data_IF_600877742186
#
_entry.id   IF_600877742186
#
_cell.length_a   1.000
_cell.length_b   1.000
_cell.length_c   1.000
_cell.angle_alpha   90.00
_cell.angle_beta   90.00
_cell.angle_gamma   90.00
#
_symmetry.space_group_name_H-M   'P 1'
#
loop_
_entity.id
_entity.type
_entity.pdbx_description
1 polymer ?
#
# COMPACT_ATOMS: atom_id res chain seq x y z
N UNK A 1 15.90 -3.25 -0.99
CA UNK A 1 16.44 -4.18 -1.87
C UNK A 1 17.50 -4.62 -1.52
N UNK A 2 18.60 -4.26 -2.20
CA UNK A 2 19.87 -4.97 -2.11
C UNK A 2 20.40 -5.09 -0.57
N UNK A 3 20.32 -4.07 0.33
CA UNK A 3 20.41 -4.05 1.75
C UNK A 3 19.65 -5.48 2.07
N UNK A 4 18.45 -6.03 1.52
CA UNK A 4 17.92 -6.94 2.63
C UNK A 4 17.96 -7.98 1.67
N UNK A 5 18.05 -8.36 0.54
CA UNK A 5 19.25 -9.31 0.03
C UNK A 5 20.70 -9.70 1.19
N UNK A 6 21.34 -9.13 0.79
CA UNK A 6 22.47 -9.22 2.13
C UNK A 6 22.12 -9.38 3.32
N UNK A 7 20.98 -8.92 3.61
CA UNK A 7 20.57 -9.86 5.28
C UNK A 7 20.27 -10.60 4.99
N UNK A 8 19.79 -11.32 4.00
CA UNK A 8 19.03 -12.85 4.22
C UNK A 8 17.78 -12.45 4.60
N UNK A 9 17.36 -11.16 4.00
CA UNK A 9 15.78 -11.20 4.22
C UNK A 9 15.22 -10.24 5.65
N UNK A 10 15.91 -9.61 6.27
CA UNK A 10 15.73 -9.15 7.51
C UNK A 10 15.74 -7.62 7.10
N UNK A 11 14.48 -7.44 7.37
CA UNK A 11 14.05 -5.83 7.15
C UNK A 11 14.15 -5.21 8.31
N UNK A 12 13.99 -5.39 9.41
CA UNK A 12 14.03 -4.43 10.85
C UNK A 12 15.62 -3.94 10.62
N UNK A 13 15.63 -2.57 10.77
CA UNK A 13 16.20 -1.94 10.37
C UNK A 13 17.36 -1.56 11.72
N UNK A 14 16.63 -1.93 12.85
CA UNK A 14 16.93 -2.13 14.00
C UNK A 14 18.16 -3.20 14.41
N UNK A 15 18.18 -4.13 13.94
CA UNK A 15 19.12 -5.20 13.53
C UNK A 15 20.39 -5.06 12.55
N UNK A 16 19.88 -3.92 11.31
CA UNK A 16 21.32 -3.62 10.58
C UNK A 16 22.48 -2.37 11.38
N UNK A 17 23.00 -2.16 10.64
CA UNK A 17 23.89 -1.34 11.10
C UNK A 17 25.46 -1.63 10.44
N UNK A 18 26.51 -0.65 10.48
CA UNK A 18 28.03 -1.02 9.87
C UNK A 18 27.72 -1.42 8.51
N UNK A 19 27.04 -1.56 7.54
CA UNK A 19 27.02 -2.11 6.29
C UNK A 19 27.42 -1.71 5.66
N UNK A 20 28.68 -0.21 5.79
CA UNK A 20 29.32 0.52 4.62
C UNK A 20 30.36 -0.49 4.56
N UNK A 21 30.94 -1.38 5.59
CA UNK A 21 32.12 -1.91 5.28
C UNK A 21 31.62 -3.49 4.50
N UNK A 22 30.47 -3.87 4.25
CA UNK A 22 30.70 -4.80 3.70
C UNK A 22 29.60 -4.41 1.90
N UNK A 23 29.28 -3.49 2.31
CA UNK A 23 28.21 -3.17 1.04
C UNK A 23 28.12 -1.97 0.39
N UNK A 24 29.82 -1.69 -0.03
CA UNK A 24 30.38 -0.01 -0.42
C UNK A 24 29.12 0.74 -1.63
N UNK A 25 28.93 -0.10 -2.66
CA UNK A 25 28.19 0.75 -3.74
C UNK A 25 26.83 0.51 -3.55
N UNK A 26 26.27 -0.18 -2.55
CA UNK A 26 24.71 0.12 -2.16
C UNK A 26 24.40 1.65 -1.11
N UNK A 27 25.77 1.13 -0.37
CA UNK A 27 25.91 2.51 0.67
C UNK A 27 25.82 3.77 -0.24
N UNK A 28 26.90 3.87 -1.38
CA UNK A 28 27.39 5.61 -2.05
C UNK A 28 25.66 5.42 -3.21
N UNK A 29 24.93 4.38 -3.47
CA UNK A 29 23.99 4.68 -4.28
C UNK A 29 22.71 4.91 -3.47
N UNK A 30 22.85 4.41 -2.23
CA UNK A 30 21.35 4.96 -1.27
C UNK A 30 21.72 6.05 -0.89
N UNK A 31 23.63 6.89 -0.74
CA UNK A 31 23.43 8.13 -0.17
C UNK A 31 23.55 8.94 -1.42
N UNK A 32 23.58 8.76 -2.51
CA UNK A 32 23.00 9.39 -3.82
C UNK A 32 21.43 9.52 -3.88
N UNK A 33 20.73 8.59 -3.74
CA UNK A 33 19.28 8.39 -3.72
C UNK A 33 18.79 9.27 -2.58
N UNK A 34 19.28 9.18 -1.54
CA UNK A 34 19.02 10.17 0.07
C UNK A 34 18.84 11.79 -0.23
N UNK A 35 20.63 11.91 -0.81
CA UNK A 35 20.74 13.24 -1.34
C UNK A 35 19.93 13.80 -2.19
N UNK A 36 19.34 13.27 -3.25
CA UNK A 36 18.48 13.34 -4.53
C UNK A 36 17.05 13.78 -3.89
N UNK A 37 16.56 12.85 -2.85
CA UNK A 37 15.45 13.19 -1.90
C UNK A 37 15.02 13.97 -1.14
N UNK A 38 15.79 14.84 -0.72
CA UNK A 38 15.82 15.39 0.57
C UNK A 38 15.91 17.01 -0.48
N UNK A 39 16.43 16.62 -1.85
CA UNK A 39 16.55 18.44 -2.06
C UNK A 39 17.74 18.75 -2.17
N UNK A 40 18.70 18.12 -2.12
CA UNK A 40 20.33 18.54 -1.83
C UNK A 40 20.87 19.18 -3.28
N UNK A 41 21.21 20.58 -3.66
CA UNK A 41 21.79 21.13 -3.96
C UNK A 41 22.25 20.53 -5.25
N UNK A 42 22.41 20.71 -6.76
CA UNK A 42 22.56 19.87 -7.47
C UNK A 42 22.02 18.79 -7.89
N UNK A 43 21.26 17.83 -7.25
CA UNK A 43 20.44 16.87 -7.29
C UNK A 43 19.58 17.17 -8.33
N UNK A 44 18.80 16.28 -9.03
CA UNK A 44 17.30 15.75 -9.51
C UNK A 44 16.43 16.58 -8.54
N UNK A 45 16.39 16.04 -7.47
CA UNK A 45 15.72 16.44 -6.47
C UNK A 45 15.49 17.39 -6.21
N UNK A 46 16.43 18.41 -6.01
CA UNK A 46 16.53 19.97 -5.62
C UNK A 46 15.61 20.70 -6.71
N UNK A 47 16.05 20.56 -8.05
CA UNK A 47 15.14 21.02 -9.04
C UNK A 47 13.70 20.77 -9.31
N UNK A 48 13.44 19.91 -8.71
CA UNK A 48 11.84 19.30 -8.63
C UNK A 48 11.16 19.77 -7.69
N UNK A 49 11.90 19.94 -6.06
CA UNK A 49 10.94 20.07 -5.04
C UNK A 49 11.24 21.38 -4.61
N UNK A 50 12.03 22.09 -4.73
CA UNK A 50 12.35 23.64 -4.43
C UNK A 50 11.35 24.76 -5.79
N UNK A 51 11.36 24.15 -6.80
CA UNK A 51 10.74 24.89 -7.46
C UNK A 51 9.14 24.68 -7.19
N UNK A 52 8.64 23.49 -7.04
CA UNK A 52 6.95 23.69 -6.02
C UNK A 52 6.89 24.26 -4.75
N UNK A 53 8.17 24.29 -4.08
CA UNK A 53 8.14 25.15 -2.43
C UNK A 53 7.88 26.83 -3.56
N UNK A 54 8.93 27.75 -3.86
CA UNK A 54 8.94 28.50 -5.01
C UNK A 54 7.13 28.64 -5.84
N UNK A 55 6.64 28.21 -6.61
CA UNK A 55 5.83 28.26 -6.78
C UNK A 55 4.57 28.20 -5.51
N UNK A 56 4.57 27.71 -4.47
CA UNK A 56 3.61 27.78 -3.35
C UNK A 56 3.90 28.99 -2.95
N UNK A 57 4.95 29.82 -2.57
CA UNK A 57 5.43 31.03 -2.10
C UNK A 57 4.61 32.20 -3.31
N UNK A 58 5.10 32.11 -4.60
CA UNK A 58 4.70 33.28 -5.56
C UNK A 58 2.75 33.18 -5.50
N UNK A 59 1.93 31.88 -4.58
CA UNK A 59 0.55 31.90 -5.11
C UNK A 59 -0.01 32.88 -3.84
N UNK A 60 -0.93 33.41 -4.56
CA UNK A 60 -1.51 34.15 -4.14
C UNK A 60 -3.13 33.95 -3.72
N UNK A 61 -3.55 32.39 -3.55
CA UNK A 61 -4.74 31.92 -3.13
C UNK A 61 -5.05 31.55 -2.12
N UNK A 62 -6.05 31.56 -1.55
CA UNK A 62 -6.66 30.90 -0.53
C UNK A 62 -6.40 29.86 0.01
N UNK A 63 -5.72 29.78 1.23
CA UNK A 63 -4.37 28.05 1.76
C UNK A 63 -3.09 27.77 1.25
N UNK A 64 -2.78 29.13 0.72
CA UNK A 64 -1.35 28.88 0.03
C UNK A 64 -0.10 29.24 1.50
N UNK A 65 -0.75 29.83 2.48
CA UNK A 65 0.07 29.94 3.96
C UNK A 65 0.36 28.42 4.32
N UNK A 66 -0.87 27.82 4.00
CA UNK A 66 -0.88 26.34 4.99
C UNK A 66 -0.02 25.39 4.37
N UNK A 67 -0.37 25.47 2.52
CA UNK A 67 0.57 24.79 1.74
C UNK A 67 1.76 24.75 2.00
N UNK A 68 2.39 26.30 1.91
CA UNK A 68 3.26 27.04 2.86
C UNK A 68 4.20 25.95 3.67
N UNK A 69 3.82 26.33 4.52
CA UNK A 69 3.69 25.47 5.84
C UNK A 69 4.02 24.00 5.86
N UNK A 70 3.15 23.35 5.07
CA UNK A 70 3.06 22.13 5.23
C UNK A 70 4.47 21.32 4.34
N UNK A 71 4.42 22.15 3.47
CA UNK A 71 6.13 21.36 2.31
C UNK A 71 7.26 21.58 2.52
N UNK A 72 7.27 22.88 3.55
CA UNK A 72 8.55 22.76 4.64
C UNK A 72 8.48 22.40 5.54
N UNK A 73 7.47 22.11 6.33
CA UNK A 73 7.63 20.89 7.23
C UNK A 73 7.74 20.02 6.84
N UNK A 74 7.75 19.57 5.01
CA UNK A 74 7.85 18.26 4.91
C UNK A 74 9.34 18.10 4.80
N UNK A 75 9.98 19.00 4.11
CA UNK A 75 11.35 19.01 3.85
C UNK A 75 12.01 18.47 4.87
N UNK A 76 11.70 19.49 6.24
CA UNK A 76 12.51 18.78 7.48
C UNK A 76 12.22 17.16 7.42
N UNK A 77 11.38 17.01 7.49
CA UNK A 77 10.35 15.00 7.77
C UNK A 77 11.00 14.23 7.20
N UNK A 78 11.25 14.80 5.64
CA UNK A 78 11.63 13.92 4.56
C UNK A 78 13.34 13.55 5.04
N UNK A 79 13.92 15.03 5.36
CA UNK A 79 15.40 14.74 5.73
C UNK A 79 15.74 14.15 6.65
N UNK A 80 14.88 14.12 8.12
CA UNK A 80 15.20 13.42 9.07
C UNK A 80 14.92 11.95 8.94
N UNK A 81 13.54 11.33 8.45
CA UNK A 81 13.67 9.82 7.92
C UNK A 81 14.30 8.92 6.94
N UNK A 82 14.82 10.28 6.11
CA UNK A 82 15.59 9.32 5.02
C UNK A 82 17.08 9.16 5.81
N UNK A 83 17.11 9.72 6.26
CA UNK A 83 18.68 10.08 7.39
C UNK A 83 18.92 9.27 8.29
N UNK A 84 18.00 9.45 8.82
CA UNK A 84 17.47 8.24 10.16
C UNK A 84 17.86 6.52 9.47
N UNK A 85 16.75 6.66 8.53
CA UNK A 85 17.13 4.97 7.92
C UNK A 85 18.49 4.39 7.49
N UNK A 86 19.30 5.94 6.48
CA UNK A 86 20.63 5.50 5.88
C UNK A 86 21.68 5.62 7.55
N UNK A 87 21.80 6.33 8.17
CA UNK A 87 22.73 5.91 9.47
C UNK A 87 22.30 4.36 10.18
N UNK A 88 21.14 4.23 10.72
CA UNK A 88 20.42 2.98 11.34
C UNK A 88 21.31 2.16 10.65
N UNK A 89 21.30 2.00 9.06
CA UNK A 89 21.32 0.99 8.23
C UNK A 89 22.50 0.73 7.77
N UNK A 90 23.69 2.10 7.40
CA UNK A 90 24.79 1.41 6.71
C UNK A 90 25.95 1.99 8.29
N UNK A 91 25.48 2.66 9.50
CA UNK A 91 26.52 3.28 10.20
C UNK A 91 26.46 2.59 11.52
N UNK A 92 26.81 3.31 12.26
CA UNK A 92 26.54 3.18 14.31
C UNK A 92 27.55 1.43 14.60
N UNK A 93 27.12 0.66 14.91
CA UNK A 93 27.32 -0.39 15.37
C UNK A 93 26.87 -1.98 15.02
N UNK A 94 27.81 -2.75 14.68
CA UNK A 94 26.91 -3.43 14.10
C UNK A 94 25.86 -4.44 14.97
N UNK A 95 25.13 -4.89 14.18
CA UNK A 95 23.86 -5.53 15.23
C UNK A 95 23.56 -6.51 14.58
N UNK A 96 23.82 -6.63 13.38
CA UNK A 96 23.75 -8.06 12.73
C UNK A 96 24.39 -9.57 13.27
N UNK A 97 23.95 -10.40 13.29
CA UNK A 97 23.91 -12.23 13.42
C UNK A 97 24.20 -11.87 15.34
N UNK A 98 23.44 -11.37 15.90
CA UNK A 98 23.55 -10.92 17.63
C UNK A 98 22.26 -11.92 17.93
N UNK A 99 22.42 -13.05 18.63
CA UNK A 99 20.78 -14.02 19.20
C UNK A 99 20.02 -13.21 19.31
N UNK A 100 18.93 -12.50 19.25
CA UNK A 100 17.89 -12.20 19.11
C UNK A 100 16.90 -13.06 19.94
N UNK A 101 16.81 -12.90 21.25
CA UNK A 101 16.07 -14.10 22.22
C UNK A 101 14.34 -13.54 21.61
N UNK A 102 14.05 -14.39 20.66
CA UNK A 102 12.68 -14.50 20.55
C UNK A 102 12.32 -15.50 21.40
N UNK A 103 11.46 -15.10 22.44
CA UNK A 103 10.24 -15.87 23.30
C UNK A 103 9.47 -15.99 22.83
N UNK A 104 9.81 -17.31 21.56
CA UNK A 104 8.36 -18.29 21.05
C UNK A 104 9.06 -19.64 20.78
N UNK A 105 8.14 -20.10 22.01
CA UNK A 105 8.27 -21.14 22.20
C UNK A 105 8.51 -22.51 21.51
N UNK A 106 9.79 -22.56 20.36
CA UNK A 106 9.25 -24.25 19.80
C UNK A 106 10.07 -24.87 19.90
N UNK A 107 10.21 -26.52 19.95
CA UNK A 107 11.18 -27.47 20.57
C UNK A 107 12.00 -28.13 19.63
N UNK A 108 12.76 -28.71 19.88
CA UNK A 108 14.12 -29.32 18.97
C UNK A 108 13.50 -30.21 18.23
N UNK A 109 13.91 -29.85 16.66
CA UNK A 109 13.84 -30.78 15.59
C UNK A 109 13.30 -30.15 14.10
N UNK A 110 13.83 -30.03 13.11
CA UNK A 110 14.06 -30.64 11.83
C UNK A 110 14.26 -28.90 11.13
N UNK A 111 15.20 -28.91 10.43
CA UNK A 111 15.31 -28.04 9.36
C UNK A 111 14.51 -26.83 9.37
N UNK A 112 14.39 -25.48 10.25
CA UNK A 112 13.05 -25.03 10.24
C UNK A 112 13.25 -23.79 8.83
N UNK A 113 12.35 -23.30 8.08
CA UNK A 113 12.23 -22.38 7.10
C UNK A 113 11.74 -21.02 7.37
N UNK A 114 12.19 -20.51 8.86
CA UNK A 114 11.91 -19.32 9.20
C UNK A 114 13.13 -17.82 9.73
N UNK A 115 13.97 -18.82 9.58
CA UNK A 115 15.23 -17.75 10.18
C UNK A 115 15.16 -16.27 9.16
N UNK A 116 14.73 -15.30 8.82
CA UNK A 116 15.14 -14.26 8.60
C UNK A 116 15.83 -13.37 9.18
N UNK A 117 17.33 -13.37 8.67
CA UNK A 117 18.48 -12.63 9.20
C UNK A 117 19.49 -13.00 9.03
N UNK A 118 20.52 -12.63 9.11
CA UNK A 118 22.36 -13.30 9.64
C UNK A 118 21.64 -14.23 10.98
N UNK A 119 22.82 -15.43 10.75
CA UNK A 119 23.28 -16.36 11.64
C UNK A 119 24.49 -15.30 12.61
N UNK A 120 24.45 -15.71 13.71
CA UNK A 120 26.16 -15.18 14.31
C UNK A 120 27.03 -16.04 13.23
N UNK A 121 28.10 -14.84 13.06
CA UNK A 121 29.20 -15.33 12.13
C UNK A 121 29.14 -14.85 10.78
N UNK A 122 27.84 -15.25 10.00
CA UNK A 122 27.53 -14.41 8.86
C UNK A 122 27.50 -13.29 8.52
N UNK A 123 28.70 -12.98 7.72
CA UNK A 123 28.70 -11.56 7.40
C UNK A 123 27.57 -10.73 5.93
N UNK A 124 27.26 -10.10 5.98
CA UNK A 124 26.57 -9.07 5.07
C UNK A 124 27.49 -9.30 3.62
N UNK A 125 26.60 -9.30 2.38
CA UNK A 125 27.28 -9.25 0.69
C UNK A 125 26.60 -8.45 -0.30
N UNK A 126 27.09 -7.59 -0.59
CA UNK A 126 26.98 -6.92 -1.72
C UNK A 126 26.27 -8.03 -2.69
N UNK A 127 24.95 -7.58 -3.70
CA UNK A 127 24.08 -7.85 -4.39
C UNK A 127 24.55 -8.48 -5.61
N UNK A 128 24.35 -9.58 -6.03
CA UNK A 128 24.92 -9.68 -7.42
C UNK A 128 24.55 -8.92 -8.45
N UNK A 129 25.23 -9.28 -9.73
CA UNK A 129 25.58 -7.56 -10.54
C UNK A 129 24.08 -7.23 -11.29
N UNK A 130 22.83 -8.64 -11.25
CA UNK A 130 21.83 -8.26 -11.74
C UNK A 130 21.11 -7.02 -11.05
N UNK A 131 21.52 -6.80 -9.97
CA UNK A 131 20.60 -5.77 -8.85
C UNK A 131 21.70 -4.38 -8.84
N UNK A 132 23.06 -4.99 -8.91
CA UNK A 132 23.65 -3.79 -8.41
C UNK A 132 23.64 -2.80 -9.86
N UNK A 133 24.01 -3.10 -10.75
CA UNK A 133 24.02 -2.42 -11.91
C UNK A 133 23.02 -1.32 -12.53
N UNK A 134 22.07 -1.84 -12.35
CA UNK A 134 20.15 -1.00 -12.67
C UNK A 134 20.30 0.04 -11.08
N UNK A 135 20.89 -0.24 -10.05
CA UNK A 135 21.09 0.44 -9.07
C UNK A 135 22.01 1.71 -9.58
N UNK A 136 22.96 0.87 -9.68
CA UNK A 136 24.15 2.10 -10.29
C UNK A 136 24.26 2.98 -11.40
N UNK A 137 23.07 2.70 -12.38
CA UNK A 137 22.35 3.17 -13.50
C UNK A 137 21.43 4.20 -13.20
N UNK A 138 20.66 4.05 -12.01
CA UNK A 138 19.25 4.57 -11.66
C UNK A 138 19.84 6.12 -10.81
N UNK A 139 21.29 5.32 -10.22
CA UNK A 139 21.80 6.51 -9.12
C UNK A 139 22.31 8.20 -10.26
N UNK A 140 22.87 7.69 -11.12
CA UNK A 140 23.51 8.78 -12.28
C UNK A 140 22.42 10.06 -12.89
N UNK A 141 21.30 9.33 -13.70
CA UNK A 141 20.35 10.42 -13.39
C UNK A 141 19.92 10.95 -12.41
N UNK A 142 19.37 10.43 -11.53
CA UNK A 142 19.12 10.84 -10.12
C UNK A 142 20.46 12.01 -9.58
N UNK A 143 21.63 11.83 -9.63
CA UNK A 143 22.46 13.03 -9.42
C UNK A 143 22.51 14.54 -10.86
N UNK A 144 22.05 13.81 -11.56
CA UNK A 144 22.49 14.99 -12.68
C UNK A 144 21.25 15.84 -13.29
N UNK A 145 20.33 14.71 -13.83
CA UNK A 145 19.53 14.90 -14.72
C UNK A 145 18.34 16.35 -14.33
N UNK A 146 18.59 16.70 -12.94
CA UNK A 146 17.51 17.75 -12.95
C UNK A 146 17.95 18.92 -13.70
N UNK A 147 19.37 18.95 -13.71
CA UNK A 147 20.08 20.05 -13.98
C UNK A 147 20.10 20.46 -15.75
N UNK A 148 20.23 19.29 -15.93
CA UNK A 148 19.69 19.55 -18.05
C UNK A 148 18.14 19.60 -18.25
N UNK A 149 17.20 18.81 -17.60
CA UNK A 149 16.02 19.08 -17.57
C UNK A 149 15.05 20.19 -16.87
N UNK A 150 15.78 20.62 -16.11
CA UNK A 150 14.57 21.75 -15.19
C UNK A 150 14.00 23.20 -16.45
N UNK A 151 15.13 23.44 -17.06
CA UNK A 151 14.43 24.53 -18.09
C UNK A 151 13.37 23.94 -19.36
N UNK A 152 14.15 23.22 -19.92
CA UNK A 152 13.05 22.48 -20.87
C UNK A 152 11.70 22.03 -20.49
N UNK A 153 11.71 21.58 -19.18
CA UNK A 153 10.56 21.00 -18.51
C UNK A 153 9.73 21.48 -17.89
N UNK A 154 10.14 22.82 -17.20
CA UNK A 154 9.04 23.70 -16.39
C UNK A 154 9.41 25.01 -17.74
N UNK A 155 9.97 25.49 -18.33
CA UNK A 155 9.65 26.84 -18.95
C UNK A 155 9.76 26.41 -20.92
N UNK A 156 10.45 25.58 -20.68
CA UNK A 156 10.52 25.07 -22.42
C UNK A 156 8.71 24.57 -23.16
N UNK A 157 9.19 23.77 -24.09
CA UNK A 157 7.99 23.59 -24.87
C UNK A 157 7.35 22.25 -24.58
N UNK A 158 8.09 20.91 -23.28
CA UNK A 158 7.86 19.72 -23.27
C UNK A 158 6.51 19.65 -22.95
N UNK A 159 5.92 20.51 -22.12
CA UNK A 159 4.37 20.24 -22.08
C UNK A 159 3.38 21.26 -22.54
N UNK A 160 3.77 21.70 -23.30
CA UNK A 160 3.40 22.55 -24.69
C UNK A 160 1.93 21.99 -25.02
N UNK A 161 0.99 22.45 -24.93
CA UNK A 161 -0.47 21.55 -25.24
C UNK A 161 -0.88 20.96 -25.01
N UNK A 162 -0.24 20.45 -23.61
CA UNK A 162 -0.65 19.15 -22.75
C UNK A 162 -1.38 19.75 -21.71
N UNK A 163 -0.60 20.90 -20.84
CA UNK A 163 -1.25 21.40 -19.49
C UNK A 163 -1.78 22.70 -19.61
N UNK A 164 -3.18 22.61 -19.38
CA UNK A 164 -4.03 23.87 -19.00
C UNK A 164 -3.50 24.57 -17.84
N UNK A 165 -2.96 25.68 -18.08
CA UNK A 165 -2.87 26.39 -16.39
C UNK A 165 -4.10 27.44 -16.79
N UNK A 166 -5.03 28.00 -15.49
CA UNK A 166 -6.08 28.51 -15.71
C UNK A 166 -5.67 29.76 -15.07
N UNK A 167 -6.40 31.11 -15.27
CA UNK A 167 -6.04 31.91 -15.76
C UNK A 167 -5.69 32.74 -13.80
N UNK A 168 -6.10 32.14 -13.39
CA UNK A 168 -5.95 32.29 -11.52
C UNK A 168 -4.75 31.87 -10.80
N UNK A 169 -3.90 31.05 -11.72
CA UNK A 169 -2.37 30.21 -11.33
C UNK A 169 -1.52 31.03 -11.78
N UNK A 170 -1.08 32.41 -11.80
CA UNK A 170 0.12 33.05 -12.15
C UNK A 170 1.98 32.76 -11.48
N UNK A 171 1.51 31.83 -10.54
CA UNK A 171 2.77 31.75 -10.17
C UNK A 171 4.27 31.11 -10.62
N UNK A 172 3.75 30.20 -11.86
CA UNK A 172 5.06 29.76 -12.89
C UNK A 172 5.20 31.12 -13.88
N UNK A 173 4.44 31.89 -14.20
CA UNK A 173 4.85 33.37 -15.33
C UNK A 173 5.76 33.69 -14.43
N UNK A 174 5.35 34.02 -12.91
CA UNK A 174 6.22 35.04 -12.14
C UNK A 174 7.77 34.78 -11.87
N UNK A 175 7.56 33.09 -11.29
CA UNK A 175 8.80 32.67 -11.74
C UNK A 175 9.37 32.48 -12.49
N UNK A 176 8.72 32.40 -14.03
CA UNK A 176 9.93 32.07 -15.10
C UNK A 176 10.75 33.25 -15.33
N UNK A 177 10.02 34.80 -14.62
CA UNK A 177 10.40 36.13 -14.87
C UNK A 177 11.90 36.04 -13.87
N UNK A 178 12.01 35.68 -12.87
CA UNK A 178 12.82 35.36 -11.87
C UNK A 178 14.23 34.09 -12.19
N UNK A 179 13.71 33.23 -12.94
CA UNK A 179 14.33 32.13 -12.81
C UNK A 179 15.69 32.14 -14.41
N UNK A 180 17.28 32.38 -13.89
CA UNK A 180 17.99 33.36 -14.41
C UNK A 180 19.09 31.99 -14.76
N UNK A 181 18.17 30.69 -15.04
CA UNK A 181 18.93 29.30 -14.97
C UNK A 181 19.45 28.64 -13.78
N UNK A 182 19.52 26.88 -14.43
CA UNK A 182 20.19 26.12 -13.01
C UNK A 182 21.06 26.72 -12.23
N UNK A 183 22.20 26.81 -12.34
CA UNK A 183 23.22 27.24 -11.49
C UNK A 183 22.79 28.79 -10.73
N UNK A 184 22.02 29.61 -11.27
CA UNK A 184 21.11 30.89 -10.72
C UNK A 184 20.39 29.94 -9.55
N UNK A 185 19.53 29.72 -9.67
CA UNK A 185 18.67 28.53 -8.51
C UNK A 185 19.36 27.97 -7.44
N UNK A 186 20.59 27.30 -7.86
CA UNK A 186 21.23 26.86 -6.65
C UNK A 186 21.69 27.48 -5.72
N UNK A 187 22.42 29.03 -6.46
CA UNK A 187 23.07 30.04 -6.22
C UNK A 187 22.26 30.52 -4.88
N UNK A 188 20.90 30.88 -5.28
CA UNK A 188 19.68 31.69 -4.40
C UNK A 188 19.73 30.30 -3.04
N UNK A 189 19.36 29.21 -3.96
CA UNK A 189 18.86 28.11 -2.44
C UNK A 189 19.56 27.88 -1.59
N UNK A 190 21.19 28.28 -1.43
CA UNK A 190 22.03 28.78 -0.43
C UNK A 190 21.44 29.37 0.79
N UNK A 191 20.98 30.00 0.59
CA UNK A 191 20.05 30.81 1.93
C UNK A 191 18.79 30.56 1.89
N UNK A 192 18.22 29.79 0.92
CA UNK A 192 16.80 29.60 1.64
C UNK A 192 16.22 28.60 2.59
N UNK A 193 15.30 28.61 3.21
CA UNK A 193 14.71 27.62 4.39
C UNK A 193 14.26 26.21 3.79
N UNK A 194 14.53 26.13 2.47
CA UNK A 194 14.26 24.85 2.54
C UNK A 194 15.38 23.62 2.86
N UNK A 195 17.15 24.29 2.21
CA UNK A 195 18.12 23.70 2.67
C UNK A 195 18.61 23.86 4.04
N UNK A 196 18.09 24.63 4.90
CA UNK A 196 18.75 24.62 6.46
C UNK A 196 17.56 23.88 7.02
N UNK A 197 16.32 23.48 6.30
CA UNK A 197 15.53 22.67 7.23
C UNK A 197 16.29 21.38 6.75
N UNK A 198 16.64 20.65 5.50
CA UNK A 198 16.75 19.91 4.91
C UNK A 198 17.85 19.31 6.26
N UNK A 199 19.54 20.72 6.15
CA UNK A 199 20.35 20.36 7.19
C UNK A 199 20.41 19.72 8.10
N UNK A 200 19.33 20.55 8.73
CA UNK A 200 19.13 20.20 10.30
C UNK A 200 18.40 19.36 10.51
N UNK A 201 17.51 18.69 9.17
CA UNK A 201 16.59 17.45 9.44
C UNK A 201 17.69 15.85 9.65
N UNK A 202 18.55 16.45 8.50
CA UNK A 202 20.27 15.68 8.52
C UNK A 202 21.00 15.20 10.10
N UNK A 203 21.34 16.79 10.40
CA UNK A 203 21.81 17.34 12.24
C UNK A 203 21.09 16.29 12.61
N UNK A 204 19.75 16.72 12.97
CA UNK A 204 19.14 16.00 13.98
C UNK A 204 19.01 14.43 13.82
N UNK A 205 19.16 13.90 12.79
CA UNK A 205 18.91 12.57 12.77
C UNK A 205 20.12 11.98 13.18
N UNK A 206 21.38 12.58 12.66
CA UNK A 206 22.90 12.33 12.98
C UNK A 206 23.03 12.02 14.32
N UNK A 207 22.22 13.05 15.27
CA UNK A 207 22.60 13.33 16.84
C UNK A 207 21.75 12.26 17.52
N UNK A 208 20.67 12.06 17.09
CA UNK A 208 19.31 11.10 17.77
C UNK A 208 19.88 9.78 17.47
N UNK A 209 20.64 9.67 16.53
CA UNK A 209 20.74 8.09 15.95
C UNK A 209 22.38 7.71 16.29
N UNK A 210 23.20 8.18 15.83
CA UNK A 210 24.72 8.37 16.02
C UNK A 210 25.53 8.62 17.28
N UNK A 211 24.83 9.71 17.78
CA UNK A 211 25.56 10.43 19.11
C UNK A 211 25.11 10.02 20.07
N UNK A 212 23.20 10.36 20.41
CA UNK A 212 23.02 10.03 21.13
C UNK A 212 21.41 9.45 21.24
N UNK A 213 21.35 8.13 21.22
CA UNK A 213 20.16 7.25 20.84
C UNK A 213 19.29 7.01 22.11
N UNK A 214 19.23 7.91 23.13
CA UNK A 214 18.93 7.99 24.38
C UNK A 214 17.36 9.25 24.75
N UNK A 215 17.77 10.17 23.64
CA UNK A 215 16.84 11.25 23.28
C UNK A 215 15.78 10.55 22.03
N UNK A 216 15.95 9.37 21.46
CA UNK A 216 14.84 9.31 20.79
C UNK A 216 13.67 8.05 21.52
N UNK A 217 14.26 7.51 22.40
CA UNK A 217 13.64 6.84 23.54
C UNK A 217 12.74 7.38 24.97
N UNK A 218 13.74 8.93 24.83
CA UNK A 218 12.80 9.81 25.96
C UNK A 218 11.54 10.12 25.50
N UNK A 219 11.55 10.77 23.90
CA UNK A 219 10.68 10.76 23.53
C UNK A 219 9.92 10.15 22.75
N UNK A 220 9.65 9.02 22.83
CA UNK A 220 9.09 7.65 22.65
C UNK A 220 8.16 7.22 23.95
N UNK A 221 8.66 7.71 25.36
CA UNK A 221 8.47 7.45 26.52
C UNK A 221 7.28 8.58 27.07
N UNK A 222 7.88 9.78 26.48
CA UNK A 222 7.13 10.83 27.12
C UNK A 222 5.85 10.99 25.89
N UNK A 223 5.82 10.90 24.39
CA UNK A 223 4.64 10.95 24.08
C UNK A 223 4.16 9.61 23.09
N UNK A 224 4.04 8.56 23.96
CA UNK A 224 4.01 7.57 23.94
C UNK A 224 2.18 7.49 23.56
N UNK A 225 1.14 7.51 23.65
CA UNK A 225 0.50 7.65 22.76
C UNK A 225 0.68 8.08 21.57
N UNK A 226 1.02 9.58 21.32
CA UNK A 226 0.80 9.56 19.49
C UNK A 226 2.43 8.97 18.78
N UNK A 227 3.02 8.11 19.36
CA UNK A 227 3.89 7.37 19.10
C UNK A 227 3.12 6.08 18.72
N UNK A 228 2.28 5.39 19.46
CA UNK A 228 1.19 4.29 19.41
C UNK A 228 0.23 4.51 18.09
N UNK A 229 -0.51 5.98 17.78
CA UNK A 229 -1.49 6.44 16.41
C UNK A 229 -0.27 6.39 15.36
N UNK A 230 0.93 6.93 15.20
CA UNK A 230 1.50 7.01 14.29
C UNK A 230 2.59 5.58 13.60
N UNK A 231 3.02 4.68 14.61
CA UNK A 231 3.46 3.21 14.60
C UNK A 231 2.11 2.41 14.06
N UNK A 232 1.06 3.15 14.47
CA UNK A 232 -0.09 2.02 13.85
C UNK A 232 -0.79 2.76 12.44
N UNK A 233 0.06 3.37 11.88
CA UNK A 233 -0.26 4.33 10.97
C UNK A 233 -1.99 4.82 10.84
N UNK A 234 -1.67 5.53 11.67
CA UNK A 234 -3.42 6.04 12.48
C UNK A 234 -4.65 5.18 12.38
N UNK A 235 -4.12 3.69 12.55
CA UNK A 235 -5.49 2.78 12.34
C UNK A 235 -6.47 2.58 11.20
N UNK A 236 -5.25 3.92 9.99
CA UNK A 236 -6.02 3.26 9.04
C UNK A 236 -6.43 1.77 8.25
N UNK A 237 -4.95 1.13 8.47
CA UNK A 237 -5.49 -0.41 8.00
C UNK A 237 -6.03 -0.69 8.75
N UNK A 238 -6.24 -0.68 10.12
CA UNK A 238 -7.38 -1.54 10.83
C UNK A 238 -8.56 -0.79 10.48
N UNK A 239 -8.59 -0.11 10.28
CA UNK A 239 -10.51 0.82 9.96
C UNK A 239 -10.74 -0.15 8.69
N UNK A 240 -9.77 -0.05 7.39
CA UNK A 240 -10.19 -0.93 6.14
C UNK A 240 -10.31 -1.88 6.69
N UNK A 241 -9.44 -2.76 7.25
CA UNK A 241 -9.89 -4.38 7.41
C UNK A 241 -11.13 -4.75 8.17
N UNK A 242 -11.27 -3.54 8.77
CA UNK A 242 -12.73 -4.29 10.15
C UNK A 242 -14.14 -3.38 9.47
N UNK A 243 -13.74 -2.23 8.66
CA UNK A 243 -15.08 -1.39 8.15
C UNK A 243 -15.45 -2.26 6.84
N UNK A 244 -14.31 -2.23 5.99
CA UNK A 244 -14.46 -2.39 4.41
C UNK A 244 -14.65 -4.29 4.25
N UNK A 245 -13.44 -4.39 4.94
CA UNK A 245 -13.25 -6.28 4.43
C UNK A 245 -14.22 -6.64 5.41
N UNK A 246 -14.24 -6.48 6.52
CA UNK A 246 -15.28 -7.18 7.83
C UNK A 246 -16.68 -7.10 7.12
N UNK A 247 -16.89 -5.75 6.56
CA UNK A 247 -18.41 -5.31 6.46
C UNK A 247 -18.69 -6.43 4.87
N UNK A 248 -17.97 -6.14 4.01
CA UNK A 248 -17.99 -7.05 2.96
C UNK A 248 -18.35 -8.72 3.44
N UNK A 249 -17.47 -8.66 3.84
CA UNK A 249 -17.44 -10.22 4.78
C UNK A 249 -18.86 -10.88 5.41
N UNK A 250 -19.35 -9.83 6.42
CA UNK A 250 -21.11 -10.12 6.68
C UNK A 250 -21.94 -10.30 6.29
N UNK A 251 -21.82 -8.77 4.85
CA UNK A 251 -23.00 -8.82 3.79
C UNK A 251 -23.16 -9.96 3.04
N UNK A 252 -21.47 -10.30 2.25
CA UNK A 252 -21.43 -11.80 2.16
C UNK A 252 -22.36 -12.89 2.26
N UNK A 253 -22.04 -12.87 4.27
CA UNK A 253 -22.73 -14.32 4.91
C UNK A 253 -23.42 -14.27 4.59
N UNK A 254 -24.56 -13.21 4.92
CA UNK A 254 -25.79 -12.76 4.95
C UNK A 254 -26.34 -13.11 3.66
N UNK A 255 -25.91 -12.93 2.43
CA UNK A 255 -26.66 -13.12 1.51
C UNK A 255 -26.09 -14.66 1.34
N UNK A 256 -25.05 -15.25 1.58
CA UNK A 256 -25.26 -16.60 1.06
C UNK A 256 -26.16 -17.29 2.05
N UNK A 257 -25.85 -16.96 3.66
CA UNK A 257 -26.85 -17.86 4.23
C UNK A 257 -28.34 -17.71 4.07
N UNK A 258 -28.91 -16.21 3.55
CA UNK A 258 -30.11 -16.00 3.68
C UNK A 258 -30.94 -16.16 2.14
N UNK A 259 -29.90 -15.99 1.52
CA UNK A 259 -30.04 -16.46 -0.23
C UNK A 259 -29.78 -17.80 -0.94
N UNK A 260 -28.88 -18.30 -0.36
CA UNK A 260 -28.69 -19.23 -1.09
C UNK A 260 -29.02 -20.68 -0.42
N UNK A 261 -29.06 -20.81 1.08
CA UNK A 261 -29.33 -21.51 2.01
C UNK A 261 -30.67 -21.62 2.70
N UNK A 262 -31.01 -20.74 2.46
CA UNK A 262 -32.43 -20.41 3.08
C UNK A 262 -34.00 -20.68 2.00
N UNK A 263 -33.89 -19.71 1.54
CA UNK A 263 -34.03 -19.28 -0.12
C UNK A 263 -34.07 -20.57 -1.43
N UNK A 264 -33.17 -20.36 -1.90
CA UNK A 264 -32.59 -21.31 -3.20
C UNK A 264 -32.74 -22.88 -2.75
N UNK A 265 -31.86 -23.24 -1.65
CA UNK A 265 -32.08 -24.47 -0.91
C UNK A 265 -32.94 -24.71 -0.35
N UNK A 266 -33.24 -24.15 0.74
CA UNK A 266 -34.44 -24.58 1.36
C UNK A 266 -35.67 -24.44 0.85
N UNK A 267 -36.55 -23.46 0.31
CA UNK A 267 -37.57 -23.25 -0.05
C UNK A 267 -37.93 -23.38 -1.90
N UNK A 268 -37.12 -23.53 -2.62
CA UNK A 268 -37.17 -24.34 -3.62
C UNK A 268 -36.49 -25.41 -4.43
N UNK A 269 -35.67 -25.84 -3.68
CA UNK A 269 -35.17 -27.07 -4.32
C UNK A 269 -35.58 -27.91 -3.06
N UNK A 270 -35.57 -27.88 -1.71
CA UNK A 270 -36.32 -28.94 -0.96
C UNK A 270 -37.44 -28.52 -0.70
N UNK A 271 -38.12 -27.44 -0.81
CA UNK A 271 -39.76 -27.49 -0.97
C UNK A 271 -40.72 -27.94 -2.28
N UNK A 272 -39.94 -27.72 -3.27
CA UNK A 272 -40.94 -28.76 -4.22
C UNK A 272 -40.29 -30.18 -4.22
N UNK A 273 -39.10 -30.40 -3.79
CA UNK A 273 -39.10 -31.62 -3.46
C UNK A 273 -40.56 -32.51 -2.48
N UNK A 274 -40.50 -31.69 -1.10
CA UNK A 274 -41.05 -32.08 -0.54
C UNK A 274 -42.72 -32.11 -0.78
N UNK A 275 -42.82 -30.86 -1.57
CA UNK A 275 -44.54 -30.82 -2.06
C UNK A 275 -44.21 -32.09 -3.15
N UNK A 276 -44.05 -32.37 -4.09
CA UNK A 276 -43.78 -33.39 -5.03
C UNK A 276 -43.71 -35.04 -4.12
N UNK A 277 -43.62 -35.41 -2.77
CA UNK A 277 -43.35 -36.63 -1.97
C UNK A 277 -44.88 -36.43 -1.32
N UNK A 278 -45.10 -35.29 -0.74
CA UNK A 278 -46.05 -35.13 -0.20
C UNK A 278 -47.61 -35.54 -1.38
N UNK A 279 -47.41 -35.28 -2.47
CA UNK A 279 -48.18 -35.32 -3.64
C UNK A 279 -48.18 -37.37 -3.85
N UNK A 280 -47.10 -37.76 -3.69
CA UNK A 280 -46.73 -39.03 -4.13
C UNK A 280 -47.68 -39.74 -2.91
N UNK A 281 -47.33 -39.31 -1.63
CA UNK A 281 -48.03 -39.90 -0.33
C UNK A 281 -49.45 -39.90 -0.80
N UNK A 282 -49.65 -39.11 -1.28
CA UNK A 282 -51.49 -38.92 -0.80
C UNK A 282 -52.03 -39.63 -1.90
N UNK A 283 -51.76 -39.53 -3.45
CA UNK A 283 -51.91 -40.35 -4.76
C UNK A 283 -51.55 -41.69 -4.21
N UNK A 284 -50.59 -42.13 -3.72
CA UNK A 284 -50.67 -43.46 -3.03
C UNK A 284 -51.89 -44.34 -2.62
N UNK A 285 -52.50 -43.37 -1.58
CA UNK A 285 -53.85 -44.10 -0.98
C UNK A 285 -54.69 -44.06 -2.18
N UNK A 286 -54.81 -43.46 -2.85
CA UNK A 286 -55.67 -43.89 -3.86
C UNK A 286 -55.74 -45.62 -4.71
N UNK A 287 -54.16 -46.07 -4.38
CA UNK A 287 -54.14 -47.58 -4.59
C UNK A 287 -55.05 -48.37 -3.44
N UNK A 288 -55.75 -48.67 -3.28
CA UNK A 288 -56.48 -49.73 -1.98
C UNK A 288 -56.25 -50.68 -1.93
N UNK A 289 -56.07 -51.05 -3.06
CA UNK A 289 -55.67 -52.82 -3.11
C UNK A 289 -56.98 -54.21 -3.88
N UNK A 290 -58.67 -52.93 -3.26
CA UNK A 290 -59.62 -53.50 -3.29
C UNK A 290 -60.06 -53.79 -5.15
N UNK A 291 -60.07 -54.26 -5.75
CA UNK A 291 -60.77 -54.63 -7.05
C UNK A 291 -61.64 -54.40 -7.59
N UNK A 292 -62.87 -53.57 -6.47
CA UNK A 292 -64.10 -53.11 -6.89
C UNK A 292 -63.81 -51.97 -7.36
N UNK A 293 -62.99 -50.90 -6.13
CA UNK A 293 -62.47 -49.57 -6.38
C UNK A 293 -61.96 -49.56 -7.86
N UNK A 294 -60.85 -50.56 -8.70
CA UNK A 294 -60.68 -50.06 -9.93
C UNK A 294 -61.54 -50.22 -11.01
N UNK A 295 -62.42 -51.14 -10.61
CA UNK A 295 -63.47 -51.52 -11.40
C UNK A 295 -64.41 -50.38 -11.57
N UNK A 296 -64.70 -49.41 -10.35
CA UNK A 296 -65.54 -48.16 -10.83
C UNK A 296 -64.95 -47.12 -11.15
N UNK A 297 -63.84 -47.07 -11.09
CA UNK A 297 -63.03 -45.90 -11.81
C UNK A 297 -62.74 -46.38 -13.38
N UNK A 298 -62.56 -47.36 -13.64
CA UNK A 298 -62.33 -47.77 -15.18
C UNK A 298 -63.62 -47.65 -15.66
N UNK A 299 -65.13 -47.81 -15.14
CA UNK A 299 -66.33 -47.55 -15.90
C UNK A 299 -66.76 -46.01 -15.75
N UNK A 300 -66.39 -45.11 -14.82
CA UNK A 300 -66.30 -43.49 -14.53
C UNK A 300 -65.49 -43.11 -15.87
N UNK A 301 -64.22 -43.55 -15.84
CA UNK A 301 -63.08 -43.45 -16.77
C UNK A 301 -63.63 -43.41 -18.32
N UNK A 302 -64.47 -44.34 -18.46
CA UNK A 302 -65.18 -45.09 -20.31
C UNK A 302 -66.22 -43.92 -20.24
N UNK A 303 -67.15 -43.68 -19.49
CA UNK A 303 -67.98 -43.00 -19.30
C UNK A 303 -67.63 -41.16 -19.20
N UNK A 304 -66.56 -41.01 -18.51
CA UNK A 304 -65.94 -39.40 -18.92
C UNK A 304 -65.56 -39.36 -20.13
N UNK A 305 -64.85 -40.70 -20.68
CA UNK A 305 -64.04 -40.15 -22.19
C UNK A 305 -64.76 -40.38 -23.07
N UNK A 306 -66.38 -41.01 -23.08
CA UNK A 306 -67.50 -40.49 -24.18
C UNK A 306 -68.51 -39.37 -23.39
N UNK A 307 -68.48 -39.44 -22.53
CA UNK A 307 -68.97 -38.14 -22.49
C UNK A 307 -67.85 -37.01 -22.65
N UNK A 308 -66.44 -36.64 -22.84
CA UNK A 308 -66.14 -35.75 -23.02
C UNK A 308 -65.41 -35.75 -25.20
N UNK A 309 -65.40 -37.41 -25.43
CA UNK A 309 -65.16 -37.25 -26.62
C UNK A 309 -66.34 -37.46 -27.73
N UNK A 310 -67.56 -37.52 -27.25
CA UNK A 310 -68.48 -37.56 -27.78
C UNK A 310 -69.43 -35.90 -27.24
N UNK A 311 -69.09 -35.23 -28.39
CA UNK A 311 -69.79 -33.55 -27.54
C UNK A 311 -71.21 -34.60 -28.57
N UNK A 312 -71.84 -33.89 -27.18
CA UNK A 312 -73.74 -34.41 -27.26
C UNK A 312 -74.26 -34.36 -28.72
N UNK A 313 -75.06 -35.09 -29.04
CA UNK A 313 -76.06 -34.83 -30.22
C UNK A 313 -77.32 -33.68 -30.12
N UNK A 314 -76.87 -33.20 -28.78
CA UNK A 314 -77.92 -32.12 -28.58
C UNK A 314 -77.41 -30.57 -28.45
N UNK A 315 -76.18 -30.36 -29.29
CA UNK A 315 -75.92 -29.19 -29.29
C UNK A 315 -76.40 -28.50 -30.85
N UNK A 316 -77.45 -28.28 -30.49
CA UNK A 316 -77.57 -27.50 -31.71
C UNK A 316 -76.84 -26.02 -31.62
#
# INVERSE_FOLDING_TARGET
GSVIIGMHHDQDMRNMGGLHKYMPITWITSLIGSLALIGTPFFSGFYSKDSIIEAVDATHLYGAGFAKFSVLAGVFVTAFYSFRMYFMVFHGEERFGKPHHHTDHHEEGSDDPGYHGLVPGQKPHESPWVVTIPLILLAIPSAIIGFFTIEPILYGNFFKDVIIVGEAHIAMEELRKDFHGPLSMVMDSLTSAPLWLAIAGVVVAYYFYMVNPRVPAAIKQKFHPLYILLDNKYYLDKFNEVVFAGGARLIGRGLWNVGDRILIDGLVVNGSAKAVNWFSKITRLWQSGYIYHYAFVMIIGVLGFLVWFMPSPFAK
#
